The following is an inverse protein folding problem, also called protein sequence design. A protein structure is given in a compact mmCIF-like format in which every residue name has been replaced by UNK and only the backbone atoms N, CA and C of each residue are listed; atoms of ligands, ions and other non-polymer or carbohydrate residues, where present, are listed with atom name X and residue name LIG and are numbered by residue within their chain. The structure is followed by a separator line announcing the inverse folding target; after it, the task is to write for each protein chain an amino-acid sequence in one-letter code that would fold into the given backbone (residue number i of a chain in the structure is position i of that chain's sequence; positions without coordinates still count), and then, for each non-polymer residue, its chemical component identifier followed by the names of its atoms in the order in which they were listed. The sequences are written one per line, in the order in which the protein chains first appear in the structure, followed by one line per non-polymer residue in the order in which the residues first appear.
data_IF_559375504375
#
_entry.id   IF_559375504375
#
_cell.length_a   1.000
_cell.length_b   1.000
_cell.length_c   1.000
_cell.angle_alpha   90.00
_cell.angle_beta   90.00
_cell.angle_gamma   90.00
#
_symmetry.space_group_name_H-M   'P 1'
#
loop_
_entity.id
_entity.type
_entity.pdbx_description
1 polymer ?
#
# COMPACT_ATOMS: atom_id res chain seq x y z
N UNK A 1 -14.76 -4.79 -13.31
CA UNK A 1 -13.32 -6.19 -13.15
C UNK A 1 -14.14 -6.37 -11.70
N UNK A 2 -13.83 -7.62 -11.33
CA UNK A 2 -13.90 -8.51 -10.05
C UNK A 2 -12.09 -8.32 -9.93
N UNK A 3 -11.98 -8.54 -8.30
CA UNK A 3 -10.71 -9.47 -7.84
C UNK A 3 -10.22 -10.40 -8.71
N UNK A 4 -11.26 -11.41 -9.18
CA UNK A 4 -11.39 -12.66 -9.53
C UNK A 4 -10.67 -12.34 -11.29
N UNK A 5 -11.07 -11.18 -11.98
CA UNK A 5 -10.58 -10.67 -13.12
C UNK A 5 -9.46 -10.38 -13.20
N UNK A 6 -8.82 -9.89 -12.44
CA UNK A 6 -7.46 -9.37 -11.72
C UNK A 6 -6.19 -10.39 -12.19
N UNK A 7 -6.81 -10.99 -11.15
CA UNK A 7 -5.42 -12.61 -11.06
C UNK A 7 -5.50 -13.91 -12.24
N UNK A 8 -6.48 -13.08 -13.36
CA UNK A 8 -6.50 -14.31 -14.95
C UNK A 8 -5.59 -13.66 -15.63
N UNK A 9 -4.94 -12.65 -15.36
CA UNK A 9 -3.53 -12.03 -16.32
C UNK A 9 -2.26 -11.65 -15.42
N UNK A 10 -1.47 -12.71 -15.48
CA UNK A 10 -0.20 -12.01 -14.51
C UNK A 10 0.54 -11.86 -15.61
N UNK A 11 0.52 -10.31 -15.39
CA UNK A 11 1.68 -9.45 -16.72
C UNK A 11 2.65 -9.28 -15.55
N UNK A 12 3.52 -10.16 -15.98
CA UNK A 12 5.61 -9.95 -15.10
C UNK A 12 5.60 -8.17 -16.03
N UNK A 13 5.33 -7.46 -14.70
CA UNK A 13 6.47 -6.42 -14.87
C UNK A 13 7.79 -6.64 -14.15
N UNK A 14 8.71 -6.08 -14.80
CA UNK A 14 9.76 -5.85 -14.42
C UNK A 14 10.70 -4.05 -13.88
N UNK A 15 9.29 -3.49 -14.59
CA UNK A 15 10.19 -1.95 -15.27
C UNK A 15 9.95 -0.96 -13.04
N UNK A 16 10.89 0.01 -13.20
CA UNK A 16 10.63 0.40 -11.67
C UNK A 16 10.40 2.01 -12.12
N UNK A 17 9.79 2.90 -11.23
CA UNK A 17 9.67 3.50 -11.22
C UNK A 17 10.79 4.16 -12.34
N UNK A 18 10.55 5.24 -12.87
CA UNK A 18 11.56 6.18 -13.90
C UNK A 18 11.97 7.52 -12.29
N UNK A 19 13.20 7.94 -12.45
CA UNK A 19 13.56 8.76 -11.15
C UNK A 19 12.67 10.19 -11.40
N UNK A 20 12.25 10.58 -12.14
CA UNK A 20 11.03 11.60 -11.85
C UNK A 20 9.60 11.35 -12.18
N UNK A 21 8.97 9.92 -12.19
CA UNK A 21 7.82 9.49 -11.77
C UNK A 21 7.56 9.80 -10.50
N UNK A 22 6.49 10.74 -10.05
CA UNK A 22 5.88 10.69 -8.79
C UNK A 22 5.21 9.41 -8.12
N UNK A 23 5.59 8.89 -6.83
CA UNK A 23 5.50 7.74 -6.29
C UNK A 23 3.69 8.11 -6.04
N UNK A 24 2.99 8.95 -5.86
CA UNK A 24 1.57 9.06 -5.61
C UNK A 24 1.28 8.92 -6.79
N UNK A 25 -0.27 8.10 -6.35
CA UNK A 25 -1.56 8.21 -7.10
C UNK A 25 -2.26 9.02 -6.86
N UNK A 26 -3.03 9.61 -7.48
CA UNK A 26 -4.17 10.63 -6.88
C UNK A 26 -5.58 9.82 -7.23
N UNK A 27 -6.61 10.27 -6.15
CA UNK A 27 -7.83 9.71 -5.79
C UNK A 27 -8.89 10.77 -5.19
N UNK A 28 -10.00 10.36 -5.11
CA UNK A 28 -11.02 11.24 -5.22
C UNK A 28 -11.33 10.85 -2.77
N UNK A 29 -10.78 9.70 -2.43
CA UNK A 29 -10.85 9.46 -1.05
C UNK A 29 -9.74 10.24 -0.34
N UNK A 30 -8.90 10.37 -0.60
CA UNK A 30 -7.70 10.71 0.23
C UNK A 30 -6.84 11.76 0.00
N UNK A 31 -7.30 12.44 -1.49
CA UNK A 31 -6.70 13.05 -2.44
C UNK A 31 -5.53 12.62 -3.67
N UNK A 32 -4.73 11.86 -2.29
CA UNK A 32 -3.36 11.00 -3.07
C UNK A 32 -3.08 9.88 -2.13
N UNK A 33 -2.38 8.52 -2.46
CA UNK A 33 -1.83 7.64 -1.68
C UNK A 33 -0.81 6.91 -2.72
N UNK A 34 -0.12 6.03 -1.61
CA UNK A 34 0.84 5.16 -2.79
C UNK A 34 -0.09 3.63 -2.98
N UNK A 35 0.08 2.80 -3.60
CA UNK A 35 -0.77 2.20 -4.63
C UNK A 35 -0.12 1.12 -4.75
N UNK A 36 -0.22 -0.18 -4.57
CA UNK A 36 0.22 -1.13 -4.45
C UNK A 36 -0.45 -2.71 -5.61
N UNK A 37 -0.10 -3.37 -6.59
CA UNK A 37 -1.04 -4.19 -7.21
C UNK A 37 -2.02 -5.18 -6.26
N UNK A 38 -3.01 -5.31 -6.56
CA UNK A 38 -4.56 -6.79 -5.92
C UNK A 38 -2.87 -7.39 -5.70
N UNK A 39 -2.97 -7.88 -6.87
CA UNK A 39 -2.12 -9.20 -7.23
C UNK A 39 -0.76 -9.45 -7.26
N UNK A 40 -0.58 -10.02 -5.86
CA UNK A 40 0.99 -10.57 -5.36
C UNK A 40 0.89 -9.79 -3.96
N UNK A 41 -0.13 -8.99 -3.86
CA UNK A 41 0.09 -8.25 -2.63
C UNK A 41 -1.46 -8.22 -1.42
N UNK A 42 -2.45 -8.62 -1.73
CA UNK A 42 -3.47 -8.90 -1.34
C UNK A 42 -3.78 -10.36 -1.07
N UNK A 43 -4.32 -10.81 0.01
CA UNK A 43 -4.93 -11.92 0.11
C UNK A 43 -6.81 -11.77 0.74
N UNK A 44 -7.62 -11.77 -0.44
CA UNK A 44 -8.81 -11.21 -0.41
C UNK A 44 -9.62 -12.22 0.21
N UNK A 45 -10.63 -10.91 0.95
CA UNK A 45 -11.86 -12.44 2.02
C UNK A 45 -12.48 -12.53 0.05
N UNK A 46 -13.90 -13.49 0.47
CA UNK A 46 -15.05 -13.46 0.05
C UNK A 46 -15.69 -12.56 -0.66
N UNK A 47 -15.36 -11.40 0.74
CA UNK A 47 -16.70 -10.33 0.29
C UNK A 47 -15.90 -9.27 -0.50
N UNK A 48 -13.97 -9.22 0.16
CA UNK A 48 -13.07 -8.39 -0.30
C UNK A 48 -13.44 -8.82 -2.15
N UNK A 49 -12.81 -9.82 -2.36
CA UNK A 49 -13.50 -10.36 -4.05
C UNK A 49 -14.36 -9.49 -4.50
N UNK A 50 -15.89 -9.44 -4.24
CA UNK A 50 -16.54 -9.08 -5.30
C UNK A 50 -16.76 -7.29 -4.81
N UNK A 51 -16.78 -6.62 -3.37
CA UNK A 51 -17.01 -4.66 -2.93
C UNK A 51 -15.39 -4.33 -3.41
N UNK A 52 -14.51 -5.05 -3.82
CA UNK A 52 -13.04 -4.25 -3.33
C UNK A 52 -13.25 -2.77 -4.50
N UNK A 53 -13.55 -1.68 -3.58
CA UNK A 53 -13.79 -0.56 -4.50
C UNK A 53 -12.51 0.22 -5.18
N UNK A 54 -10.93 -0.92 -5.12
CA UNK A 54 -9.86 -0.41 -5.65
C UNK A 54 -9.96 -1.33 -6.86
N UNK A 55 -10.86 -2.32 -6.95
CA UNK A 55 -10.97 -3.35 -8.40
C UNK A 55 -11.67 -2.77 -9.27
N UNK A 56 -12.40 -1.59 -9.28
CA UNK A 56 -12.94 -0.79 -9.99
C UNK A 56 -12.41 0.62 -10.59
N UNK A 57 -12.56 0.89 -11.87
CA UNK A 57 -12.60 2.39 -12.31
C UNK A 57 -10.81 2.49 -12.26
N UNK A 58 -10.55 3.46 -12.52
CA UNK A 58 -9.13 4.21 -13.25
C UNK A 58 -8.46 3.39 -12.39
N UNK A 59 -8.14 2.69 -11.20
CA UNK A 59 -7.33 2.22 -10.42
C UNK A 59 -6.68 0.88 -11.11
N UNK A 60 -7.86 0.21 -12.31
CA UNK A 60 -7.71 -0.82 -13.07
C UNK A 60 -7.38 -1.02 -14.08
N UNK A 61 -6.46 0.43 -14.54
CA UNK A 61 -6.55 0.94 -16.09
C UNK A 61 -5.17 0.67 -16.28
N UNK A 62 -4.53 0.24 -17.68
CA UNK A 62 -3.17 -0.98 -17.68
C UNK A 62 -1.99 0.72 -16.96
N UNK A 63 -2.55 1.62 -17.16
CA UNK A 63 -1.51 3.06 -16.88
C UNK A 63 -1.56 2.72 -15.05
N UNK A 64 -2.37 2.63 -14.59
CA UNK A 64 -2.41 2.33 -13.26
C UNK A 64 -1.81 1.27 -12.83
N UNK A 65 -1.92 0.27 -13.03
CA UNK A 65 -1.64 -0.53 -12.86
C UNK A 65 -0.20 -1.08 -13.07
N UNK A 66 0.86 -0.48 -14.09
CA UNK A 66 1.75 -0.50 -14.75
C UNK A 66 2.49 0.40 -13.61
N UNK A 67 1.82 1.41 -12.85
CA UNK A 67 2.75 2.47 -11.76
C UNK A 67 2.45 1.89 -10.46
N UNK A 68 2.09 0.99 -10.31
CA UNK A 68 1.44 0.70 -8.80
C UNK A 68 2.24 -1.34 -8.84
N UNK A 69 2.60 -1.52 -9.80
CA UNK A 69 3.91 -2.49 -9.89
C UNK A 69 5.31 -1.53 -10.37
N UNK A 70 5.67 -0.69 -11.01
CA UNK A 70 6.56 -0.01 -10.87
C UNK A 70 7.11 0.58 -9.32
N UNK A 71 6.29 0.86 -8.77
CA UNK A 71 6.17 1.49 -7.43
C UNK A 71 6.89 -0.07 -6.47
N UNK A 72 5.39 -0.96 -6.18
CA UNK A 72 6.34 -1.83 -6.05
C UNK A 72 7.81 -2.53 -5.84
N UNK A 73 8.30 -3.04 -6.99
CA UNK A 73 9.21 -3.13 -7.71
C UNK A 73 10.64 -2.30 -7.48
N UNK A 74 10.27 -1.24 -7.23
CA UNK A 74 11.14 -0.50 -7.05
C UNK A 74 11.20 -0.10 -5.42
N UNK A 75 10.48 -0.37 -4.51
CA UNK A 75 10.66 -0.52 -3.09
C UNK A 75 11.22 -2.20 -2.73
N UNK A 76 10.69 -2.99 -3.43
CA UNK A 76 11.55 -4.78 -3.21
C UNK A 76 13.30 -4.39 -3.60
N UNK A 77 13.36 -3.70 -4.47
CA UNK A 77 14.99 -3.30 -4.88
C UNK A 77 15.73 -2.25 -3.79
N UNK A 78 14.77 -1.22 -3.57
CA UNK A 78 15.68 -0.28 -2.80
C UNK A 78 14.66 0.55 -2.18
N UNK A 79 14.20 0.13 -0.58
CA UNK A 79 13.94 0.55 0.18
C UNK A 79 13.79 1.70 0.82
N UNK A 80 14.74 2.38 0.98
CA UNK A 80 15.40 3.46 1.40
C UNK A 80 15.62 4.77 0.72
N UNK A 81 16.24 4.35 -0.75
CA UNK A 81 15.67 5.19 -1.59
C UNK A 81 14.48 5.63 -2.19
N UNK A 82 13.49 4.74 -2.15
CA UNK A 82 12.24 5.08 -2.57
C UNK A 82 11.87 5.72 -1.16
N UNK A 83 12.28 5.69 -0.20
CA UNK A 83 11.37 6.39 1.38
C UNK A 83 11.67 7.57 0.74
N UNK A 84 13.25 8.14 0.53
CA UNK A 84 13.63 9.07 0.18
C UNK A 84 12.95 9.87 -0.94
N UNK A 85 12.56 9.43 -2.11
CA UNK A 85 11.80 9.99 -3.14
C UNK A 85 10.45 9.74 -2.61
N UNK A 86 10.09 9.55 -1.56
CA UNK A 86 8.45 9.77 -0.98
C UNK A 86 8.05 11.16 -0.56
N UNK A 87 9.30 11.27 0.99
CA UNK A 87 9.75 12.41 1.48
C UNK A 87 10.07 13.41 0.69
N UNK A 88 10.79 13.40 -0.51
CA UNK A 88 11.00 14.54 -1.74
C UNK A 88 9.07 15.14 -2.62
N UNK A 89 8.75 14.11 -2.67
CA UNK A 89 7.62 14.38 -2.98
C UNK A 89 6.56 14.70 -2.50
N UNK A 90 6.47 14.40 -0.90
CA UNK A 90 5.30 14.62 0.26
C UNK A 90 5.65 15.94 0.40
N UNK A 91 7.00 16.55 0.90
CA UNK A 91 7.38 17.64 0.85
C UNK A 91 6.95 19.02 -0.16
N UNK A 92 7.71 18.36 -1.30
CA UNK A 92 6.97 19.40 -3.00
C UNK A 92 5.75 19.33 -2.63
N UNK A 93 4.73 18.22 -2.47
CA UNK A 93 3.27 18.49 -2.48
C UNK A 93 2.51 19.27 -1.45
N UNK A 94 3.16 19.63 0.06
CA UNK A 94 2.76 20.18 1.17
C UNK A 94 1.59 18.96 1.63
N UNK A 95 2.23 17.56 1.86
CA UNK A 95 0.95 16.71 2.09
C UNK A 95 0.91 16.84 3.98
N UNK A 96 -0.47 16.70 4.44
CA UNK A 96 -0.29 16.86 5.95
C UNK A 96 -0.77 15.13 6.25
N UNK A 97 -0.42 14.27 5.28
CA UNK A 97 -0.47 12.95 5.61
C UNK A 97 -0.23 12.13 4.40
N UNK A 98 0.28 10.85 5.00
CA UNK A 98 0.58 9.70 3.49
C UNK A 98 -0.13 8.49 3.79
N UNK A 99 -0.70 7.98 2.66
CA UNK A 99 -1.63 7.34 2.71
C UNK A 99 -0.83 5.93 2.07
N UNK A 100 -1.21 4.64 2.86
CA UNK A 100 -0.37 3.69 2.95
C UNK A 100 -1.63 2.40 3.08
N UNK A 101 -1.31 1.62 2.26
CA UNK A 101 -1.95 1.66 0.85
C UNK A 101 -3.22 1.72 0.68
N UNK A 102 -3.51 2.83 -0.43
CA UNK A 102 -4.98 3.47 -0.63
C UNK A 102 -5.30 2.26 -2.13
N UNK A 103 -4.44 1.05 -2.46
CA UNK A 103 -4.97 -0.20 -2.88
C UNK A 103 -3.78 -1.34 -2.55
N UNK A 104 -4.39 -2.32 -2.98
CA UNK A 104 -3.10 -3.52 -2.43
C UNK A 104 -3.18 -3.68 -0.95
N UNK A 105 -1.78 -4.77 -0.60
CA UNK A 105 -1.51 -4.35 0.78
C UNK A 105 -0.17 -4.75 1.00
N UNK A 106 0.32 -4.96 2.50
CA UNK A 106 1.62 -4.62 2.48
C UNK A 106 2.49 -5.90 1.80
N UNK A 107 3.64 -5.85 1.46
CA UNK A 107 4.43 -6.89 1.26
C UNK A 107 5.88 -6.41 2.55
N UNK A 108 6.88 -7.08 2.62
CA UNK A 108 8.09 -7.45 3.24
C UNK A 108 8.80 -6.60 3.34
N UNK A 109 9.25 -5.75 2.41
CA UNK A 109 10.26 -4.59 1.98
C UNK A 109 9.17 -3.39 2.12
N UNK A 110 8.07 -3.38 1.84
CA UNK A 110 7.48 -1.92 2.39
C UNK A 110 7.43 -1.71 3.92
N UNK A 111 7.47 -2.25 4.66
CA UNK A 111 7.61 -2.02 6.50
C UNK A 111 8.79 -1.10 6.15
N UNK A 112 10.10 -1.86 6.05
CA UNK A 112 11.18 -1.20 6.19
C UNK A 112 11.05 0.74 5.43
N UNK A 113 10.80 0.34 4.59
CA UNK A 113 10.28 1.89 3.39
C UNK A 113 9.42 3.01 4.76
N UNK A 114 8.43 2.46 4.98
CA UNK A 114 7.49 3.23 5.86
C UNK A 114 7.87 3.63 7.13
N UNK A 115 8.66 2.81 7.63
CA UNK A 115 9.49 3.02 8.85
C UNK A 115 10.75 4.33 8.36
N UNK A 116 11.44 4.16 7.06
CA UNK A 116 11.97 5.45 6.87
C UNK A 116 11.52 6.50 6.60
N UNK A 117 10.24 6.56 5.98
CA UNK A 117 9.37 7.57 5.69
C UNK A 117 9.11 8.53 7.15
N UNK A 118 8.68 7.23 7.89
CA UNK A 118 8.10 7.64 9.37
C UNK A 118 8.92 8.56 9.83
N UNK A 119 9.88 7.90 10.15
CA UNK A 119 11.59 8.95 10.75
C UNK A 119 11.93 10.30 10.04
N UNK A 120 11.50 10.32 9.11
CA UNK A 120 12.29 11.82 7.71
C UNK A 120 10.61 12.88 8.36
N UNK A 121 9.72 12.38 8.34
CA UNK A 121 8.36 13.23 8.36
C UNK A 121 7.87 13.15 9.60
N UNK A 122 8.55 13.27 10.98
CA UNK A 122 7.83 12.96 12.65
C UNK A 122 6.77 13.46 12.45
N UNK A 123 6.58 14.64 11.89
CA UNK A 123 5.01 15.47 11.84
C UNK A 123 3.77 15.65 10.78
N UNK A 124 3.85 14.21 10.14
CA UNK A 124 3.35 13.78 9.11
C UNK A 124 2.73 12.49 9.28
N UNK A 125 1.69 12.27 9.98
CA UNK A 125 0.84 11.02 9.89
C UNK A 125 0.80 9.67 8.19
N UNK A 126 1.34 9.10 9.06
CA UNK A 126 1.61 7.93 8.09
C UNK A 126 0.42 6.51 8.50
N UNK A 127 -0.87 7.00 7.57
CA UNK A 127 -1.99 5.89 7.71
C UNK A 127 -1.83 4.81 6.82
N UNK A 128 -1.27 3.32 7.52
CA UNK A 128 -0.84 2.46 7.22
C UNK A 128 -2.43 1.28 7.10
N UNK A 129 -2.43 0.84 5.80
CA UNK A 129 -3.91 0.20 5.78
C UNK A 129 -3.29 -1.47 5.78
N UNK A 130 -3.75 -2.33 6.28
CA UNK A 130 -3.50 -3.43 6.08
C UNK A 130 -4.73 -4.58 6.46
N UNK A 131 -4.73 -5.65 5.57
CA UNK A 131 -4.94 -7.02 5.95
C UNK A 131 -4.42 -8.43 6.25
N UNK A 132 -3.17 -8.26 6.32
CA UNK A 132 -2.43 -9.30 6.46
C UNK A 132 -1.96 -9.15 7.74
N UNK A 133 -2.41 -10.30 8.90
CA UNK A 133 -2.09 -9.94 10.20
C UNK A 133 -0.43 -10.10 10.24
N UNK A 134 0.19 -10.83 9.80
CA UNK A 134 1.66 -11.09 10.13
C UNK A 134 2.49 -9.88 9.76
N UNK A 135 2.11 -9.10 9.07
CA UNK A 135 2.73 -7.99 8.17
C UNK A 135 2.15 -6.60 8.72
N UNK A 136 0.99 -6.43 9.40
CA UNK A 136 0.50 -5.58 10.08
C UNK A 136 1.18 -5.21 11.60
N UNK A 137 1.56 -6.67 12.35
CA UNK A 137 1.86 -6.83 13.37
C UNK A 137 3.69 -6.35 13.40
N UNK A 138 3.98 -6.07 12.63
CA UNK A 138 5.73 -6.32 11.95
C UNK A 138 5.71 -4.39 11.73
N UNK A 139 4.49 -3.67 11.71
CA UNK A 139 4.88 -2.23 11.19
C UNK A 139 4.85 -1.47 12.45
N UNK A 140 6.37 -1.08 12.31
CA UNK A 140 7.17 -0.12 13.59
C UNK A 140 6.30 0.79 14.46
N UNK A 141 5.95 0.61 15.49
CA UNK A 141 5.11 1.62 16.46
C UNK A 141 6.10 2.81 16.40
N UNK A 142 5.20 3.98 15.91
CA UNK A 142 5.90 5.35 15.95
C UNK A 142 4.81 6.28 16.46
N UNK A 143 5.07 7.36 17.04
CA UNK A 143 3.77 8.54 17.35
C UNK A 143 3.25 9.15 16.19
N UNK A 144 3.89 8.67 14.85
CA UNK A 144 3.08 9.29 13.76
C UNK A 144 2.75 8.21 12.79
N UNK A 145 2.81 6.85 12.94
CA UNK A 145 2.46 5.87 12.12
C UNK A 145 0.53 5.21 13.14
N UNK A 146 -0.08 4.94 12.48
CA UNK A 146 -1.83 4.99 12.55
C UNK A 146 -1.52 3.93 11.51
N UNK A 147 -2.02 2.74 11.63
CA UNK A 147 -2.51 1.20 11.73
C UNK A 147 -3.49 1.18 11.74
N UNK A 148 -4.49 0.96 10.52
CA UNK A 148 -5.77 0.48 10.36
C UNK A 148 -5.65 -0.73 9.72
N UNK A 149 -6.52 -1.95 10.66
CA UNK A 149 -6.51 -3.59 10.32
C UNK A 149 -7.54 -3.33 9.68
N UNK A 150 -7.84 -3.72 8.53
CA UNK A 150 -9.14 -4.05 7.62
C UNK A 150 -9.73 -5.46 7.90
N UNK A 151 -11.58 -5.31 8.42
CA UNK A 151 -11.92 -6.41 8.51
C UNK A 151 -13.04 -6.47 7.93
N UNK A 152 -13.79 -7.24 7.55
CA UNK A 152 -14.98 -8.03 7.29
C UNK A 152 -15.98 -9.26 8.13
N UNK A 153 -17.30 -8.95 7.96
CA UNK A 153 -18.09 -10.41 8.38
C UNK A 153 -17.26 -12.06 8.39
N UNK A 154 -16.63 -11.73 7.43
CA UNK A 154 -16.00 -13.12 6.92
C UNK A 154 -14.58 -12.89 7.37
N UNK A 155 -13.90 -12.65 8.21
CA UNK A 155 -12.57 -12.62 8.37
C UNK A 155 -11.86 -12.24 10.01
N UNK A 156 -13.34 -12.48 10.42
CA UNK A 156 -12.89 -12.19 12.01
C UNK A 156 -11.88 -13.49 12.64
N UNK A 157 -11.58 -14.21 11.82
CA UNK A 157 -9.98 -15.40 12.39
C UNK A 157 -8.98 -14.89 12.04
N UNK A 158 -8.63 -13.77 11.10
CA UNK A 158 -7.63 -13.02 10.68
C UNK A 158 -7.63 -11.39 11.72
N UNK A 159 -8.70 -11.35 12.44
CA UNK A 159 -8.80 -10.46 13.44
C UNK A 159 -8.02 -11.21 14.67
N UNK A 160 -8.17 -12.01 14.84
CA UNK A 160 -8.01 -12.71 16.03
C UNK A 160 -6.33 -13.30 15.95
N UNK A 161 -6.07 -13.67 14.77
CA UNK A 161 -4.67 -13.88 14.32
C UNK A 161 -3.76 -12.47 14.83
N UNK A 162 -4.35 -11.34 14.21
CA UNK A 162 -3.99 -9.72 14.17
C UNK A 162 -3.83 -9.55 16.17
N UNK A 163 -4.45 -9.68 16.73
CA UNK A 163 -4.55 -9.58 17.96
C UNK A 163 -3.68 -10.27 18.66
N UNK A 164 -3.42 -11.39 18.84
CA UNK A 164 -2.55 -12.38 18.87
C UNK A 164 -1.05 -12.22 18.63
N UNK A 165 -0.73 -11.55 18.26
CA UNK A 165 0.45 -11.39 17.12
C UNK A 165 1.01 -9.59 17.57
N UNK A 166 -0.21 -8.80 17.97
CA UNK A 166 0.09 -7.20 17.64
C UNK A 166 0.82 -6.82 19.37
N UNK A 167 2.16 -6.41 19.02
CA UNK A 167 2.40 -6.17 20.24
C UNK A 167 1.57 -5.52 21.56
#
# INVERSE_FOLDING_TARGET
MSVKSLAKKHVHYSERLDPREDPFSTNRVTGRSLNFPIIGTCNPTKICAVTCYFAKGPSTWTASLKKQHRLMNSIKDDPAGVAARIVKAARRKKLTFIRWTGGGDLFEELLPCIDAVAVAMPDVPQWVVSRIPRLAAQVTPRHNVYLHFSVDRSSWARLDEFRGLAP
#
